data_IF_616194093638
#
_entry.id   IF_616194093638
#
_cell.length_a   1.000
_cell.length_b   1.000
_cell.length_c   1.000
_cell.angle_alpha   90.00
_cell.angle_beta   90.00
_cell.angle_gamma   90.00
#
_symmetry.space_group_name_H-M   'P 1'
#
loop_
_entity.id
_entity.type
_entity.pdbx_description
1 polymer ?
#
# COMPACT_ATOMS: atom_id res chain seq x y z
N UNK A 1 23.48 6.09 76.06
CA UNK A 1 22.61 6.59 74.89
C UNK A 1 22.93 5.21 73.47
N UNK A 2 21.32 5.06 73.39
CA UNK A 2 20.81 3.77 72.39
C UNK A 2 21.12 3.96 71.44
N UNK A 3 22.51 3.46 70.84
CA UNK A 3 22.73 3.67 69.06
C UNK A 3 21.60 2.56 68.34
N UNK A 4 20.68 3.77 67.80
CA UNK A 4 19.61 3.66 66.37
C UNK A 4 20.70 2.91 65.34
N UNK A 5 20.72 1.84 65.06
CA UNK A 5 20.90 1.62 64.02
C UNK A 5 19.27 1.35 62.28
N UNK A 6 19.60 2.43 62.19
CA UNK A 6 18.73 2.36 60.86
C UNK A 6 19.17 1.44 59.62
N UNK A 7 18.60 0.45 59.37
CA UNK A 7 18.57 -0.42 58.27
C UNK A 7 17.90 0.18 56.70
N UNK A 8 18.50 0.24 56.40
CA UNK A 8 17.40 0.94 55.32
C UNK A 8 17.15 -0.63 54.33
N UNK A 9 15.76 -1.27 54.47
CA UNK A 9 15.35 -1.92 53.37
C UNK A 9 15.65 -1.09 51.81
N UNK A 10 16.65 -2.15 51.28
CA UNK A 10 16.33 -1.54 49.84
C UNK A 10 14.44 -2.26 49.47
N UNK A 11 13.78 -1.92 49.24
CA UNK A 11 12.83 -2.22 48.74
C UNK A 11 13.14 -2.35 47.12
N UNK A 12 13.46 -3.72 46.74
CA UNK A 12 13.54 -3.97 45.28
C UNK A 12 11.97 -4.48 44.44
N UNK A 13 11.42 -3.21 43.93
CA UNK A 13 10.44 -3.26 43.12
C UNK A 13 11.39 -3.88 42.26
N UNK A 14 10.21 -5.10 41.77
CA UNK A 14 10.17 -5.99 40.32
C UNK A 14 10.15 -4.88 39.45
N UNK A 15 10.99 -4.67 38.89
CA UNK A 15 11.22 -4.16 37.25
C UNK A 15 10.03 -4.75 36.45
N UNK A 16 8.92 -4.37 36.62
CA UNK A 16 8.10 -4.76 35.50
C UNK A 16 8.65 -4.47 34.19
N UNK A 17 9.00 -5.58 33.55
CA UNK A 17 9.03 -5.57 32.30
C UNK A 17 8.11 -5.29 31.04
N UNK A 18 8.95 -4.04 30.74
CA UNK A 18 7.19 -3.22 29.78
C UNK A 18 8.44 -3.60 28.57
N UNK A 19 7.26 -4.56 27.89
CA UNK A 19 7.82 -4.87 26.43
C UNK A 19 7.92 -4.08 25.54
N UNK A 20 9.03 -4.22 24.79
CA UNK A 20 8.88 -2.82 24.13
C UNK A 20 8.43 -3.44 22.51
N UNK A 21 7.46 -2.10 21.74
CA UNK A 21 7.24 -3.03 20.60
C UNK A 21 7.93 -2.15 19.47
N UNK A 22 8.44 -2.97 18.51
CA UNK A 22 9.38 -2.96 17.35
C UNK A 22 7.86 -2.72 16.34
N UNK A 23 8.68 -2.05 15.04
CA UNK A 23 8.02 -1.65 14.39
C UNK A 23 8.47 -1.85 12.83
N UNK A 24 8.54 -2.58 11.92
CA UNK A 24 8.74 -2.57 10.50
C UNK A 24 7.61 -2.07 9.23
N UNK A 25 8.18 -1.05 8.63
CA UNK A 25 7.95 -0.21 7.90
C UNK A 25 7.40 -1.20 6.51
N UNK A 26 6.18 -1.86 5.90
CA UNK A 26 5.42 -2.45 4.83
C UNK A 26 5.68 -1.61 3.84
N UNK A 27 4.57 -0.11 4.20
CA UNK A 27 4.56 0.51 3.11
C UNK A 27 4.65 1.82 3.74
N UNK A 28 5.05 2.81 2.78
CA UNK A 28 5.27 4.34 2.93
C UNK A 28 4.80 5.17 1.48
N UNK A 29 4.12 5.95 1.46
CA UNK A 29 3.70 6.87 0.36
C UNK A 29 2.65 8.25 1.38
N UNK A 30 3.57 9.31 1.29
CA UNK A 30 2.84 10.66 1.56
C UNK A 30 2.33 10.15 2.76
N UNK A 31 1.10 11.09 3.05
CA UNK A 31 0.58 10.79 4.23
C UNK A 31 0.37 9.40 4.80
N UNK A 32 0.32 8.21 3.99
CA UNK A 32 0.09 6.93 4.09
C UNK A 32 1.42 5.79 4.47
N UNK A 33 1.26 5.28 5.81
CA UNK A 33 1.67 4.34 6.08
C UNK A 33 1.15 2.99 6.35
N UNK A 34 1.92 1.52 6.02
CA UNK A 34 1.26 0.18 6.46
C UNK A 34 2.80 -0.02 7.31
N UNK A 35 2.38 -0.24 8.36
CA UNK A 35 3.58 -0.90 9.53
C UNK A 35 3.26 -2.44 10.25
N UNK A 36 3.67 -3.03 10.32
CA UNK A 36 3.78 -4.55 11.16
C UNK A 36 4.68 -4.43 12.41
N UNK A 37 3.63 -4.34 13.54
CA UNK A 37 4.39 -3.53 14.97
C UNK A 37 4.22 -5.26 15.82
N UNK A 38 4.88 -5.17 16.70
CA UNK A 38 4.92 -6.91 16.93
C UNK A 38 5.58 -6.86 18.63
N UNK A 39 5.68 -7.33 19.54
CA UNK A 39 6.44 -6.97 20.92
C UNK A 39 7.09 -8.45 20.76
N UNK A 40 9.05 -8.34 21.25
CA UNK A 40 9.63 -9.39 21.18
C UNK A 40 9.98 -9.70 22.45
N UNK A 41 9.25 -9.71 22.83
CA UNK A 41 8.89 -10.64 24.45
C UNK A 41 7.84 -11.26 24.68
N UNK A 42 7.91 -12.17 25.30
CA UNK A 42 7.28 -13.79 25.33
C UNK A 42 6.31 -14.59 24.00
N UNK A 43 5.40 -14.63 23.80
CA UNK A 43 4.27 -15.23 22.51
C UNK A 43 3.96 -14.15 22.35
N UNK A 44 4.78 -12.98 22.18
CA UNK A 44 4.59 -12.43 20.72
C UNK A 44 3.29 -11.74 20.23
N UNK A 45 2.41 -10.59 20.67
CA UNK A 45 1.72 -10.16 20.30
C UNK A 45 2.25 -8.89 19.14
N UNK A 46 1.60 -9.21 18.33
CA UNK A 46 1.72 -8.46 16.98
C UNK A 46 0.77 -7.95 16.05
N UNK A 47 0.13 -7.12 15.50
CA UNK A 47 -0.45 -6.46 14.62
C UNK A 47 -0.07 -5.70 13.56
N UNK A 48 -0.99 -5.47 12.50
CA UNK A 48 -0.97 -4.77 11.04
C UNK A 48 -1.13 -3.42 11.28
N UNK A 49 -0.90 -2.24 11.07
CA UNK A 49 -0.88 -1.13 11.31
C UNK A 49 -1.15 0.01 9.87
N UNK A 50 -1.83 0.16 9.03
CA UNK A 50 -2.69 0.98 8.33
C UNK A 50 -2.49 2.44 8.56
N UNK A 51 -1.83 3.54 8.33
CA UNK A 51 -2.31 5.02 9.19
C UNK A 51 -2.13 5.45 7.97
N UNK A 52 -2.78 6.87 8.71
CA UNK A 52 -2.71 8.02 7.38
C UNK A 52 -2.49 9.56 8.02
N UNK A 53 -1.53 10.08 8.40
CA UNK A 53 -1.10 11.15 9.01
C UNK A 53 -1.62 12.50 8.47
N UNK A 54 -1.74 13.52 9.31
CA UNK A 54 -1.98 14.72 9.08
C UNK A 54 -1.23 15.86 10.27
N UNK A 55 -1.94 16.84 10.60
CA UNK A 55 -1.15 18.26 11.23
C UNK A 55 -1.44 17.79 12.69
N UNK A 56 -0.95 17.11 13.26
CA UNK A 56 -1.19 16.39 14.88
C UNK A 56 -2.35 15.94 14.65
N UNK A 57 -2.93 15.05 13.64
CA UNK A 57 -4.29 14.34 13.73
C UNK A 57 -3.68 12.94 12.73
N UNK A 58 -4.19 11.83 13.18
CA UNK A 58 -3.99 10.68 12.38
C UNK A 58 -5.27 9.83 12.69
N UNK A 59 -5.28 8.86 11.61
CA UNK A 59 -6.06 7.83 11.33
C UNK A 59 -5.68 6.51 11.27
N UNK A 60 -5.92 5.27 12.44
CA UNK A 60 -4.77 4.47 11.82
C UNK A 60 -6.04 2.91 11.64
N UNK A 61 -6.02 1.77 11.25
CA UNK A 61 -6.65 0.59 11.33
C UNK A 61 -5.59 -0.43 11.36
N UNK A 62 -5.86 -1.10 12.64
CA UNK A 62 -5.27 -2.23 13.35
C UNK A 62 -5.59 -2.97 13.25
N UNK A 63 -4.81 -4.34 13.03
CA UNK A 63 -5.87 -5.44 12.50
C UNK A 63 -4.48 -6.17 13.49
N UNK A 64 -4.75 -7.33 14.13
CA UNK A 64 -4.16 -8.13 15.13
C UNK A 64 -3.85 -9.59 14.58
N UNK A 65 -2.95 -10.19 15.57
CA UNK A 65 -2.63 -11.36 14.85
C UNK A 65 -3.68 -12.57 15.06
N UNK A 66 -5.05 -11.91 16.00
CA UNK A 66 -6.17 -12.73 16.23
C UNK A 66 -7.67 -12.46 15.36
N UNK A 67 -7.02 -11.78 14.36
CA UNK A 67 -7.82 -10.82 13.51
C UNK A 67 -8.92 -10.58 14.32
N UNK A 68 -8.54 -9.60 15.47
CA UNK A 68 -9.27 -8.28 15.54
C UNK A 68 -8.67 -6.82 15.33
N UNK A 69 -10.08 -6.00 14.72
CA UNK A 69 -9.67 -4.79 14.13
C UNK A 69 -10.12 -3.88 15.14
N UNK A 70 -9.36 -3.08 14.96
CA UNK A 70 -9.59 -1.23 15.32
C UNK A 70 -9.65 -0.25 15.04
N UNK A 71 -10.49 0.39 14.83
CA UNK A 71 -9.85 2.07 13.59
C UNK A 71 -9.32 2.94 15.62
N UNK A 72 -8.53 3.44 15.16
CA UNK A 72 -7.92 4.45 15.88
C UNK A 72 -8.11 6.07 15.37
N UNK A 73 -8.59 6.72 15.89
CA UNK A 73 -8.30 8.01 15.96
C UNK A 73 -7.05 9.36 16.89
N UNK A 74 -6.26 9.45 16.47
CA UNK A 74 -5.41 10.09 17.25
C UNK A 74 -5.45 11.35 17.33
N UNK A 75 -5.32 12.33 17.88
CA UNK A 75 -5.34 13.94 17.90
C UNK A 75 -4.16 14.67 19.01
N UNK A 76 -3.17 15.18 18.99
CA UNK A 76 -2.17 15.63 19.69
C UNK A 76 -2.66 16.57 20.35
N UNK A 77 -3.43 17.32 20.00
CA UNK A 77 -3.90 18.67 20.78
C UNK A 77 -4.96 18.48 21.62
N UNK A 78 -5.57 16.51 22.28
CA UNK A 78 -6.59 16.36 22.77
C UNK A 78 -6.22 15.49 23.66
N UNK A 79 -7.09 15.39 24.80
CA UNK A 79 -7.27 14.57 26.30
C UNK A 79 -8.30 13.80 26.01
N UNK A 80 -8.24 12.43 25.64
CA UNK A 80 -9.59 11.42 25.48
C UNK A 80 -9.67 10.71 26.64
N UNK A 81 -8.86 10.52 27.39
CA UNK A 81 -8.97 9.95 29.29
C UNK A 81 -9.78 9.58 29.58
N UNK A 82 -10.93 10.75 30.11
CA UNK A 82 -12.53 11.04 30.20
C UNK A 82 -13.17 10.45 29.64
N UNK A 83 -12.94 9.74 28.85
CA UNK A 83 -13.61 9.38 27.46
C UNK A 83 -14.11 8.21 27.44
N UNK A 84 -15.46 7.61 28.03
CA UNK A 84 -16.14 6.21 28.41
C UNK A 84 -17.63 6.32 27.34
N UNK A 85 -17.33 5.70 26.42
CA UNK A 85 -17.97 4.54 25.10
C UNK A 85 -18.78 6.14 25.17
N UNK A 86 -18.82 6.65 23.83
CA UNK A 86 -19.88 7.36 23.49
C UNK A 86 -19.72 7.80 21.94
N UNK A 87 -20.41 8.05 21.00
CA UNK A 87 -20.17 9.01 19.49
C UNK A 87 -19.37 10.15 19.80
N UNK A 88 -18.37 10.25 19.33
CA UNK A 88 -17.50 11.18 19.46
C UNK A 88 -17.20 11.60 18.12
N UNK A 89 -16.96 11.08 17.58
CA UNK A 89 -16.82 11.21 15.73
C UNK A 89 -17.36 10.23 14.72
N UNK A 90 -17.74 11.36 13.63
CA UNK A 90 -18.25 9.99 12.34
C UNK A 90 -17.66 10.03 11.17
N UNK A 91 -17.60 9.02 10.59
CA UNK A 91 -16.27 9.37 9.16
C UNK A 91 -17.00 9.06 8.07
N UNK A 92 -16.66 9.60 6.83
CA UNK A 92 -16.90 10.03 5.72
C UNK A 92 -15.93 9.52 5.00
N UNK A 93 -16.17 8.55 3.61
CA UNK A 93 -15.51 9.13 2.52
C UNK A 93 -16.26 9.32 1.16
N UNK A 94 -15.62 10.25 0.86
CA UNK A 94 -16.33 10.90 -0.34
C UNK A 94 -17.65 11.15 0.34
N UNK A 95 -18.84 11.16 -1.11
CA UNK A 95 -20.04 11.10 -0.19
C UNK A 95 -20.82 9.77 -0.19
N UNK A 96 -20.17 8.60 0.63
CA UNK A 96 -20.80 7.63 1.08
C UNK A 96 -21.62 8.02 2.72
N UNK A 97 -22.66 6.94 3.03
CA UNK A 97 -23.34 7.11 4.31
C UNK A 97 -21.74 7.40 5.48
N UNK A 98 -22.08 8.58 6.02
CA UNK A 98 -21.28 8.27 7.14
C UNK A 98 -21.45 7.42 8.28
N UNK A 99 -20.00 7.06 8.63
CA UNK A 99 -19.91 6.02 9.57
C UNK A 99 -20.35 6.19 10.63
N UNK A 100 -20.83 5.83 12.09
CA UNK A 100 -21.42 6.47 13.07
C UNK A 100 -19.74 5.03 14.10
N UNK A 101 -19.32 6.26 14.58
CA UNK A 101 -18.43 5.29 15.50
C UNK A 101 -18.57 5.82 16.78
N UNK A 102 -18.72 4.51 17.53
CA UNK A 102 -18.80 4.65 19.06
C UNK A 102 -17.55 4.19 19.28
N UNK A 103 -16.75 4.94 20.24
CA UNK A 103 -15.22 4.92 20.60
C UNK A 103 -15.36 4.96 22.27
N UNK A 104 -13.95 4.89 22.69
CA UNK A 104 -13.07 4.67 23.81
C UNK A 104 -11.64 5.44 23.82
N UNK A 105 -12.12 6.18 25.07
CA UNK A 105 -10.82 7.18 25.14
C UNK A 105 -9.83 6.63 25.75
N UNK A 106 -8.08 6.85 25.25
CA UNK A 106 -6.93 6.70 26.47
C UNK A 106 -6.04 7.52 25.57
N UNK A 107 -6.07 8.73 26.94
CA UNK A 107 -4.52 9.83 26.34
C UNK A 107 -5.22 10.35 25.30
N UNK A 108 -4.36 10.56 23.96
CA UNK A 108 -4.88 11.33 22.58
C UNK A 108 -5.65 10.60 21.95
N UNK A 109 -6.20 9.18 21.88
CA UNK A 109 -6.33 8.71 20.96
C UNK A 109 -8.14 8.20 21.55
N UNK A 110 -9.00 8.15 20.52
CA UNK A 110 -10.10 7.30 20.47
C UNK A 110 -10.04 6.26 19.40
N UNK A 111 -10.55 5.14 19.73
CA UNK A 111 -10.38 3.43 19.34
C UNK A 111 -11.85 3.14 19.47
N UNK A 112 -12.75 2.50 17.85
CA UNK A 112 -13.76 2.24 17.50
C UNK A 112 -13.48 0.79 17.21
N UNK A 113 -13.82 -0.54 18.49
CA UNK A 113 -14.17 -1.66 18.08
C UNK A 113 -14.93 -1.75 16.61
N UNK A 114 -14.13 -2.45 16.05
CA UNK A 114 -14.61 -3.32 14.50
C UNK A 114 -14.54 -4.74 14.52
N UNK A 115 -14.39 -5.52 15.40
CA UNK A 115 -13.99 -7.34 16.06
C UNK A 115 -15.40 -7.48 16.44
N UNK A 116 -16.56 -7.02 16.64
CA UNK A 116 -17.60 -7.83 16.71
C UNK A 116 -18.03 -9.03 16.17
N UNK A 117 -19.17 -9.49 16.37
CA UNK A 117 -19.58 -10.77 16.23
C UNK A 117 -19.96 -10.85 14.79
N UNK A 118 -20.11 -9.80 13.80
CA UNK A 118 -20.52 -9.79 12.27
C UNK A 118 -19.42 -9.68 11.77
N UNK A 119 -18.84 -11.36 11.29
CA UNK A 119 -18.14 -11.16 10.18
C UNK A 119 -17.18 -10.44 9.12
N UNK A 120 -16.22 -10.22 9.48
CA UNK A 120 -15.52 -9.15 9.14
C UNK A 120 -15.76 -7.50 7.74
N UNK A 121 -16.84 -7.93 7.78
CA UNK A 121 -17.60 -6.92 6.79
C UNK A 121 -17.60 -5.67 6.49
N UNK A 122 -17.38 -5.34 7.94
CA UNK A 122 -17.09 -4.26 8.34
C UNK A 122 -15.89 -3.13 8.28
N UNK A 123 -14.86 -3.76 8.49
CA UNK A 123 -13.43 -3.52 7.55
C UNK A 123 -12.95 -4.05 6.11
N UNK A 124 -13.54 -4.98 5.78
CA UNK A 124 -13.91 -5.01 4.09
C UNK A 124 -14.39 -4.06 3.84
N UNK A 125 -15.41 -3.80 3.80
CA UNK A 125 -16.45 -2.24 3.78
C UNK A 125 -15.33 -0.84 3.65
N UNK A 126 -15.01 -0.48 4.96
CA UNK A 126 -14.15 0.40 5.07
C UNK A 126 -12.66 0.26 4.49
N UNK A 127 -12.37 -0.99 4.24
CA UNK A 127 -10.85 -1.31 3.08
C UNK A 127 -11.46 -0.75 1.90
N UNK A 128 -12.62 -1.08 1.22
CA UNK A 128 -13.17 -1.19 -0.19
C UNK A 128 -13.52 0.39 0.15
N UNK A 129 -14.36 1.07 0.54
CA UNK A 129 -14.25 2.74 0.26
C UNK A 129 -12.67 3.46 0.64
N UNK A 130 -11.88 2.79 0.92
CA UNK A 130 -10.65 3.21 1.53
C UNK A 130 -9.48 3.53 -0.05
N UNK A 131 -10.10 2.28 -0.21
CA UNK A 131 -9.04 2.05 -1.32
C UNK A 131 -9.88 2.85 -2.94
N UNK A 132 -11.12 3.60 -2.74
CA UNK A 132 -11.56 3.90 -4.02
C UNK A 132 -11.90 5.39 -4.02
N UNK A 133 -11.61 5.50 -2.66
CA UNK A 133 -11.99 7.32 -2.39
C UNK A 133 -11.42 8.06 -2.26
N UNK A 134 -11.75 9.85 -2.53
CA UNK A 134 -10.13 10.63 -2.61
C UNK A 134 -10.39 11.76 -1.67
N UNK A 135 -11.05 11.34 -0.68
CA UNK A 135 -11.16 11.93 0.97
C UNK A 135 -11.84 11.22 1.82
N UNK A 136 -11.42 11.25 3.05
CA UNK A 136 -11.75 11.04 4.14
C UNK A 136 -12.14 12.19 5.37
N UNK A 137 -13.08 12.20 5.86
CA UNK A 137 -13.74 13.28 6.78
C UNK A 137 -13.90 13.12 7.98
N UNK A 138 -13.27 13.70 8.87
CA UNK A 138 -13.89 13.44 10.15
C UNK A 138 -14.91 14.23 10.90
N UNK A 139 -16.12 14.33 11.52
CA UNK A 139 -16.82 15.01 12.03
C UNK A 139 -16.74 14.77 13.65
N UNK A 140 -16.81 16.10 14.04
CA UNK A 140 -17.71 15.31 15.47
C UNK A 140 -19.07 14.77 15.15
N UNK A 141 -19.62 14.31 16.14
CA UNK A 141 -20.73 13.59 16.33
C UNK A 141 -21.84 14.66 15.94
N UNK A 142 -22.82 14.87 15.42
CA UNK A 142 -23.88 16.02 15.28
C UNK A 142 -23.74 16.97 14.30
N UNK A 143 -22.40 17.15 14.12
CA UNK A 143 -22.10 18.68 13.34
C UNK A 143 -21.96 18.48 11.66
N UNK A 144 -22.51 19.53 11.09
CA UNK A 144 -22.79 19.23 9.95
C UNK A 144 -21.13 19.26 9.14
N UNK A 145 -20.36 20.47 9.77
CA UNK A 145 -19.00 20.64 9.05
C UNK A 145 -17.91 19.86 9.71
N UNK A 146 -16.75 19.39 8.83
CA UNK A 146 -15.75 18.41 9.06
C UNK A 146 -15.23 19.06 9.92
N UNK A 147 -14.48 18.47 11.11
CA UNK A 147 -13.63 18.45 12.04
C UNK A 147 -12.49 18.48 11.68
N UNK A 148 -12.11 17.37 10.69
CA UNK A 148 -10.93 17.35 9.72
C UNK A 148 -11.22 16.56 8.39
N UNK A 149 -10.15 16.39 7.54
CA UNK A 149 -10.37 15.35 6.31
C UNK A 149 -8.69 15.27 5.73
N UNK A 150 -8.43 13.85 5.37
CA UNK A 150 -7.39 12.97 5.07
C UNK A 150 -7.46 13.27 3.44
N UNK A 151 -6.42 13.29 2.53
CA UNK A 151 -6.21 12.78 1.42
C UNK A 151 -6.30 10.96 1.54
N UNK A 152 -7.14 10.66 1.01
CA UNK A 152 -7.00 9.34 0.44
C UNK A 152 -6.22 8.92 -0.71
N UNK A 153 -5.26 9.83 -1.41
CA UNK A 153 -4.58 9.73 -2.28
C UNK A 153 -2.95 8.69 -1.79
N UNK A 154 -2.92 7.35 -2.55
CA UNK A 154 -2.38 7.00 -1.66
C UNK A 154 -2.50 5.59 -1.12
N UNK A 155 -3.86 5.70 -0.53
CA UNK A 155 -4.65 5.01 0.21
C UNK A 155 -5.04 3.14 -0.44
N UNK A 156 -5.24 3.12 -1.75
CA UNK A 156 -5.22 1.98 -2.62
C UNK A 156 -3.99 1.00 -2.40
N UNK A 157 -2.62 1.56 -2.31
CA UNK A 157 -1.62 0.81 -2.30
C UNK A 157 -1.29 0.55 -0.88
N UNK A 158 -1.54 1.46 0.33
CA UNK A 158 -1.66 1.39 1.32
C UNK A 158 -2.24 -0.07 2.09
N UNK A 159 -3.89 -0.02 1.57
CA UNK A 159 -5.25 -0.66 1.34
C UNK A 159 -4.19 -2.08 1.00
N UNK A 160 -4.11 -2.10 0.00
CA UNK A 160 -3.37 -3.52 -0.91
C UNK A 160 -2.36 -4.05 0.08
N UNK A 161 -1.08 -2.98 0.36
CA UNK A 161 0.12 -3.73 1.36
C UNK A 161 -0.67 -4.14 2.17
N UNK A 162 -1.69 -4.42 3.52
CA UNK A 162 -2.23 -4.96 4.64
C UNK A 162 -2.51 -6.43 3.90
N UNK A 163 -3.16 -6.52 3.02
CA UNK A 163 -3.66 -7.64 2.18
C UNK A 163 -2.97 -8.30 2.17
N UNK A 164 -1.79 -7.72 0.96
CA UNK A 164 -0.41 -8.58 0.36
C UNK A 164 0.34 -8.85 0.82
N UNK A 165 0.71 -7.96 1.96
CA UNK A 165 2.16 -7.98 2.70
C UNK A 165 1.89 -8.31 3.75
N UNK A 166 0.85 -7.48 4.84
CA UNK A 166 1.05 -7.73 6.20
C UNK A 166 0.01 -8.71 6.67
N UNK A 167 -0.75 -9.33 6.37
CA UNK A 167 -1.98 -10.61 6.44
C UNK A 167 -0.93 -11.39 6.53
N UNK A 168 0.13 -11.68 5.81
CA UNK A 168 0.76 -13.00 5.94
C UNK A 168 1.81 -12.75 7.22
N UNK A 169 2.28 -11.52 7.65
CA UNK A 169 3.05 -11.98 8.95
C UNK A 169 2.16 -12.06 10.36
N UNK A 170 0.58 -11.75 10.69
CA UNK A 170 0.13 -12.41 11.66
C UNK A 170 0.58 -13.81 12.24
N UNK A 171 0.01 -13.79 13.42
CA UNK A 171 0.85 -14.82 13.82
C UNK A 171 -0.41 -15.05 15.13
N UNK A 172 -1.51 -16.01 15.23
CA UNK A 172 -2.42 -16.00 16.47
C UNK A 172 -1.65 -16.11 17.60
N UNK A 173 -1.95 -15.37 18.99
CA UNK A 173 -1.46 -15.46 20.03
C UNK A 173 -2.34 -15.59 20.95
N UNK A 174 -2.04 -16.14 22.47
CA UNK A 174 -3.08 -16.25 23.50
C UNK A 174 -3.84 -14.74 23.94
N UNK A 175 -4.94 -15.04 23.78
CA UNK A 175 -6.39 -14.45 23.96
C UNK A 175 -5.99 -13.89 25.57
N UNK A 176 -4.97 -14.33 26.74
CA UNK A 176 -5.15 -13.46 27.61
C UNK A 176 -4.13 -12.42 27.49
N UNK A 177 -3.16 -12.00 27.17
CA UNK A 177 -2.63 -11.16 26.34
C UNK A 177 -3.14 -9.74 25.62
N UNK A 178 -3.25 -8.54 26.05
CA UNK A 178 -3.91 -7.88 25.57
C UNK A 178 -2.42 -6.73 25.11
N UNK A 179 -2.89 -5.84 24.24
CA UNK A 179 -2.06 -4.91 23.33
C UNK A 179 -1.14 -4.23 24.49
N UNK A 180 0.45 -4.20 24.48
CA UNK A 180 1.25 -3.30 25.83
C UNK A 180 0.86 -2.08 25.13
N UNK A 181 0.60 -1.36 26.51
CA UNK A 181 0.30 -0.16 26.37
C UNK A 181 1.74 0.45 26.41
N UNK A 182 1.65 0.95 24.71
CA UNK A 182 3.11 2.07 24.37
C UNK A 182 3.60 2.86 25.07
N UNK A 183 4.29 3.62 25.91
CA UNK A 183 5.00 4.87 26.54
C UNK A 183 4.83 5.95 25.79
N UNK A 184 5.55 5.37 24.66
CA UNK A 184 6.26 5.89 23.42
C UNK A 184 5.49 5.56 22.15
N UNK A 185 5.42 6.04 20.70
CA UNK A 185 4.74 5.22 19.83
C UNK A 185 6.33 4.48 19.44
N UNK A 186 6.22 3.09 19.03
CA UNK A 186 7.20 2.08 18.08
C UNK A 186 7.81 3.42 17.54
N UNK A 187 9.42 3.37 17.51
CA UNK A 187 10.27 3.96 16.30
C UNK A 187 10.07 2.88 15.13
N UNK A 188 9.33 4.11 13.82
CA UNK A 188 9.54 2.61 12.56
C UNK A 188 10.87 2.77 12.27
N UNK A 189 11.03 1.64 12.03
CA UNK A 189 12.47 1.33 11.24
C UNK A 189 12.22 1.60 10.16
N UNK A 190 13.59 1.36 9.13
CA UNK A 190 13.64 1.50 8.16
C UNK A 190 13.26 0.64 7.30
N UNK A 191 13.00 0.78 6.01
CA UNK A 191 12.74 -0.43 5.13
C UNK A 191 13.79 -1.55 5.01
N UNK A 192 13.11 -2.82 5.77
CA UNK A 192 14.02 -3.52 5.84
C UNK A 192 14.87 -4.09 3.45
N UNK A 193 16.11 -3.77 3.94
CA UNK A 193 16.92 -4.30 2.59
C UNK A 193 16.54 -5.72 1.99
N UNK A 194 15.95 -6.12 0.94
CA UNK A 194 15.88 -7.60 1.13
C UNK A 194 14.06 -8.15 0.86
N UNK A 195 13.53 -7.50 0.73
CA UNK A 195 11.63 -7.67 0.84
C UNK A 195 11.16 -7.33 -1.05
N UNK A 196 11.62 -8.25 -2.23
CA UNK A 196 11.31 -7.86 -3.37
C UNK A 196 10.46 -8.84 -4.33
N UNK A 197 9.82 -10.40 -3.27
CA UNK A 197 8.97 -11.57 -3.99
C UNK A 197 7.83 -11.37 -3.74
N UNK A 198 7.20 -10.35 -3.08
CA UNK A 198 5.74 -10.54 -2.69
C UNK A 198 4.41 -9.73 -3.71
N UNK A 199 5.48 -8.37 -4.36
CA UNK A 199 4.11 -7.43 -5.14
C UNK A 199 4.28 -8.42 -6.60
N UNK A 200 4.98 -8.91 -7.10
CA UNK A 200 5.13 -9.56 -8.13
C UNK A 200 4.74 -10.99 -7.89
N UNK A 201 4.69 -12.02 -8.75
CA UNK A 201 4.62 -13.25 -9.26
C UNK A 201 5.25 -13.37 -10.48
N UNK A 202 6.18 -13.81 -11.09
CA UNK A 202 6.75 -14.50 -12.07
C UNK A 202 7.14 -15.99 -11.66
N UNK A 203 6.66 -16.59 -12.91
CA UNK A 203 6.54 -18.06 -12.63
C UNK A 203 7.38 -18.47 -14.02
N UNK A 204 8.29 -19.29 -14.52
CA UNK A 204 7.98 -19.85 -15.59
C UNK A 204 8.07 -20.82 -15.56
N UNK A 205 7.71 -21.42 -16.93
CA UNK A 205 7.05 -22.89 -17.65
C UNK A 205 7.72 -23.15 -18.98
N UNK A 206 7.81 -24.36 -18.94
CA UNK A 206 7.81 -24.81 -20.59
C UNK A 206 7.02 -25.26 -21.13
N UNK A 207 6.44 -24.63 -21.90
CA UNK A 207 5.12 -25.19 -22.74
C UNK A 207 5.05 -25.60 -24.26
N UNK A 208 4.10 -26.04 -25.14
CA UNK A 208 4.46 -26.18 -26.29
C UNK A 208 4.72 -24.93 -27.50
N UNK A 209 4.72 -23.76 -26.98
CA UNK A 209 4.88 -22.19 -27.85
C UNK A 209 6.21 -22.31 -27.36
N UNK A 210 6.78 -22.32 -26.34
CA UNK A 210 8.70 -22.61 -25.98
C UNK A 210 8.26 -21.96 -24.30
N UNK A 211 9.38 -21.18 -23.85
CA UNK A 211 9.43 -20.97 -22.43
C UNK A 211 8.95 -19.94 -21.93
N UNK A 212 7.63 -20.15 -21.51
CA UNK A 212 6.86 -18.99 -20.98
C UNK A 212 7.14 -18.36 -19.20
N UNK A 213 7.12 -17.22 -18.94
CA UNK A 213 7.32 -16.28 -17.66
C UNK A 213 5.88 -15.80 -17.72
N UNK A 214 5.46 -16.19 -17.07
CA UNK A 214 3.89 -15.61 -16.34
C UNK A 214 4.24 -14.70 -15.12
N UNK A 215 3.16 -13.35 -15.66
CA UNK A 215 3.81 -11.64 -14.69
C UNK A 215 2.19 -11.88 -13.76
N UNK A 216 2.27 -11.78 -12.48
CA UNK A 216 0.63 -11.14 -11.78
C UNK A 216 1.67 -10.33 -10.82
N UNK A 217 0.65 -9.07 -10.75
CA UNK A 217 0.97 -7.75 -9.83
C UNK A 217 1.46 -6.80 -10.30
N UNK A 218 2.20 -6.15 -9.57
CA UNK A 218 2.96 -4.62 -9.29
C UNK A 218 4.63 -4.70 -9.65
N UNK A 219 5.04 -3.87 -11.15
CA UNK A 219 5.93 -3.95 -10.78
C UNK A 219 6.54 -2.89 -9.90
N UNK A 220 7.52 -3.47 -8.91
CA UNK A 220 8.00 -2.74 -8.00
C UNK A 220 9.38 -2.75 -7.94
N UNK A 221 10.15 -2.51 -7.49
CA UNK A 221 11.94 -2.64 -7.28
C UNK A 221 12.05 -3.88 -7.21
N UNK A 222 13.05 -3.48 -8.14
CA UNK A 222 14.27 -5.30 -8.50
C UNK A 222 12.88 -6.14 -9.65
N UNK A 223 12.01 -5.49 -10.01
CA UNK A 223 10.98 -6.09 -11.09
C UNK A 223 12.11 -6.15 -12.39
N UNK A 224 12.88 -5.64 -12.46
CA UNK A 224 13.55 -5.75 -13.81
C UNK A 224 14.80 -6.85 -13.58
N UNK A 225 15.59 -7.01 -12.69
CA UNK A 225 16.37 -7.78 -12.12
C UNK A 225 16.39 -9.44 -12.09
N UNK A 226 14.89 -9.49 -11.37
CA UNK A 226 14.45 -11.10 -11.45
C UNK A 226 13.90 -11.32 -12.43
N UNK A 227 13.09 -10.05 -13.49
CA UNK A 227 13.13 -11.09 -15.18
C UNK A 227 13.99 -11.58 -15.71
N UNK A 228 15.26 -11.08 -15.40
CA UNK A 228 16.69 -11.34 -16.21
C UNK A 228 17.47 -12.51 -15.29
N UNK A 229 16.97 -12.89 -14.04
CA UNK A 229 17.34 -13.69 -13.16
C UNK A 229 16.49 -15.25 -13.78
N UNK A 230 15.16 -14.87 -14.40
CA UNK A 230 14.95 -16.31 -14.75
C UNK A 230 15.79 -17.04 -16.11
N UNK A 231 16.89 -16.57 -16.82
CA UNK A 231 17.66 -16.76 -17.67
C UNK A 231 17.04 -16.54 -19.02
N UNK A 232 16.73 -17.49 -20.19
CA UNK A 232 16.22 -17.47 -21.43
C UNK A 232 15.14 -17.97 -21.08
N UNK A 233 13.86 -16.94 -21.94
CA UNK A 233 12.67 -17.28 -22.14
C UNK A 233 12.10 -16.79 -23.30
N UNK A 234 10.74 -16.99 -23.77
CA UNK A 234 10.39 -16.63 -24.83
C UNK A 234 9.38 -15.44 -25.14
N UNK A 235 8.41 -16.11 -23.76
CA UNK A 235 7.01 -14.80 -23.93
C UNK A 235 6.82 -14.53 -22.40
N UNK A 236 6.94 -13.56 -21.76
CA UNK A 236 6.74 -13.04 -20.98
C UNK A 236 4.95 -12.56 -21.23
N UNK A 237 3.88 -13.22 -20.59
CA UNK A 237 2.58 -13.59 -20.17
C UNK A 237 2.10 -12.69 -18.78
N UNK A 238 1.86 -11.22 -19.51
CA UNK A 238 1.09 -10.62 -18.51
C UNK A 238 -0.34 -10.88 -17.93
N UNK A 239 -0.69 -11.38 -16.68
CA UNK A 239 -2.07 -11.88 -16.26
C UNK A 239 -2.76 -10.87 -15.89
N UNK A 240 -1.89 -10.17 -15.22
CA UNK A 240 -2.79 -8.91 -15.30
C UNK A 240 -1.76 -7.78 -13.90
N UNK A 241 -1.75 -6.62 -14.42
CA UNK A 241 -0.86 -5.60 -13.15
C UNK A 241 -1.60 -4.17 -13.42
N UNK A 242 -1.29 -3.39 -12.43
CA UNK A 242 -2.29 -1.95 -12.21
C UNK A 242 -0.87 -1.39 -12.53
N UNK A 243 0.20 -1.87 -13.16
CA UNK A 243 1.72 -1.20 -13.22
C UNK A 243 2.57 -0.97 -12.16
N UNK A 244 3.19 0.11 -11.56
CA UNK A 244 4.48 0.42 -10.76
C UNK A 244 5.07 1.39 -11.30
N UNK A 245 6.14 1.12 -11.01
CA UNK A 245 7.47 1.79 -10.66
C UNK A 245 7.48 1.81 -12.24
N UNK A 246 7.69 3.22 -12.96
CA UNK A 246 8.32 2.77 -13.70
C UNK A 246 9.75 3.07 -14.96
N UNK A 247 10.79 3.22 -13.90
CA UNK A 247 11.99 2.51 -14.45
C UNK A 247 11.95 1.44 -14.00
N UNK A 248 11.26 0.65 -13.75
CA UNK A 248 11.51 -0.74 -13.24
C UNK A 248 10.95 -1.22 -14.67
N UNK A 249 9.98 -0.99 -15.04
CA UNK A 249 8.72 -1.20 -16.33
C UNK A 249 10.12 -0.88 -17.44
N UNK A 250 10.35 0.48 -17.53
CA UNK A 250 11.45 1.08 -18.74
C UNK A 250 12.48 -0.53 -19.16
N UNK A 251 13.37 -0.57 -17.78
CA UNK A 251 14.56 -1.15 -17.72
C UNK A 251 13.75 -2.66 -17.84
N UNK A 252 12.97 -3.53 -17.68
CA UNK A 252 12.69 -4.60 -17.68
C UNK A 252 12.52 -4.48 -19.75
N UNK A 253 11.44 -3.81 -20.04
CA UNK A 253 10.74 -4.02 -21.27
C UNK A 253 12.18 -3.45 -22.38
N UNK A 254 13.18 -2.72 -22.14
CA UNK A 254 14.61 -2.84 -22.65
C UNK A 254 14.69 -4.09 -22.44
N UNK A 255 15.19 -4.57 -21.51
CA UNK A 255 15.40 -6.21 -21.61
C UNK A 255 14.70 -7.07 -22.44
N UNK A 256 13.48 -6.89 -22.49
CA UNK A 256 12.77 -7.95 -23.02
C UNK A 256 13.12 -7.57 -24.98
N UNK A 257 13.26 -6.05 -24.89
CA UNK A 257 13.35 -6.14 -26.80
C UNK A 257 14.38 -6.70 -26.84
N UNK A 258 15.39 -6.21 -26.21
CA UNK A 258 17.23 -6.70 -26.18
C UNK A 258 17.41 -7.84 -26.40
N UNK A 259 16.90 -8.67 -26.08
CA UNK A 259 16.65 -10.44 -26.26
C UNK A 259 15.33 -11.32 -26.90
N UNK A 260 14.76 -10.08 -27.91
CA UNK A 260 13.45 -10.78 -29.11
C UNK A 260 12.55 -11.29 -28.22
N UNK A 261 12.23 -11.41 -26.76
CA UNK A 261 11.04 -11.75 -26.29
C UNK A 261 9.69 -10.96 -26.43
N UNK A 262 8.82 -12.08 -26.70
CA UNK A 262 7.60 -11.71 -26.65
C UNK A 262 6.85 -11.08 -25.58
N UNK A 263 5.61 -9.94 -25.94
CA UNK A 263 4.41 -10.22 -24.93
C UNK A 263 3.31 -10.17 -24.97
N UNK A 264 2.96 -10.83 -23.90
CA UNK A 264 1.54 -11.21 -24.15
C UNK A 264 0.39 -10.61 -22.83
N UNK A 265 -0.80 -10.08 -23.22
CA UNK A 265 -1.62 -9.74 -22.00
C UNK A 265 -2.64 -11.01 -22.14
N UNK A 266 -3.23 -11.20 -21.03
CA UNK A 266 -4.31 -12.32 -20.37
C UNK A 266 -5.27 -11.29 -19.64
N UNK A 267 -5.25 -10.21 -19.04
CA UNK A 267 -6.16 -9.30 -18.23
C UNK A 267 -5.66 -7.90 -18.49
N UNK A 268 -5.95 -7.48 -17.14
CA UNK A 268 -5.83 -5.68 -17.28
C UNK A 268 -4.47 -5.65 -17.06
N UNK A 269 -3.54 -4.41 -17.75
CA UNK A 269 -2.45 -3.96 -17.70
C UNK A 269 -2.66 -2.41 -17.55
N UNK A 270 -2.59 -1.97 -16.68
CA UNK A 270 -2.18 -0.39 -16.39
C UNK A 270 -1.14 0.34 -16.04
N UNK A 271 -1.05 1.66 -16.70
CA UNK A 271 0.17 2.81 -16.10
C UNK A 271 1.30 2.24 -16.81
N UNK A 272 2.56 1.82 -15.58
CA UNK A 272 3.75 1.10 -16.24
C UNK A 272 3.91 -0.27 -16.77
N UNK A 273 2.98 -1.03 -16.54
CA UNK A 273 2.45 -2.67 -16.86
C UNK A 273 2.69 -1.98 -18.81
N UNK A 274 1.73 -1.07 -19.66
CA UNK A 274 1.46 -0.75 -20.64
C UNK A 274 2.76 -0.50 -20.87
N UNK A 275 3.96 0.42 -20.76
CA UNK A 275 5.33 0.38 -21.12
C UNK A 275 6.42 -1.17 -21.01
N UNK A 276 6.10 -1.43 -20.06
CA UNK A 276 6.58 -3.50 -19.74
C UNK A 276 6.31 -3.91 -21.07
N UNK A 277 4.82 -4.09 -21.54
CA UNK A 277 4.35 -4.64 -22.76
C UNK A 277 4.75 -4.17 -23.66
N UNK A 278 4.74 -3.00 -24.18
CA UNK A 278 5.29 -2.13 -25.20
C UNK A 278 6.94 -2.88 -25.75
N UNK A 279 7.92 -3.60 -24.30
CA UNK A 279 9.15 -3.58 -24.19
C UNK A 279 9.24 -4.93 -25.89
N UNK A 280 7.99 -5.81 -25.43
CA UNK A 280 7.94 -7.24 -26.13
C UNK A 280 8.24 -6.78 -27.50
N UNK A 281 9.22 -7.39 -28.72
CA UNK A 281 9.30 -7.34 -30.25
C UNK A 281 7.93 -7.75 -30.42
N UNK A 282 7.23 -8.96 -30.32
CA UNK A 282 5.46 -9.39 -30.85
C UNK A 282 5.26 -9.14 -29.45
N UNK A 283 3.62 -8.93 -29.96
CA UNK A 283 2.91 -8.43 -28.99
C UNK A 283 1.77 -9.04 -29.32
N UNK A 284 1.26 -10.04 -28.71
CA UNK A 284 0.14 -11.03 -28.56
C UNK A 284 -1.09 -10.16 -27.16
N UNK A 285 -2.25 -10.72 -27.19
CA UNK A 285 -3.26 -10.23 -26.40
C UNK A 285 -4.28 -11.51 -26.64
N UNK A 286 -5.15 -11.49 -25.32
CA UNK A 286 -6.50 -12.26 -25.04
C UNK A 286 -7.59 -11.29 -25.47
N UNK A 287 -8.50 -11.66 -25.88
CA UNK A 287 -10.31 -10.86 -25.38
C UNK A 287 -10.16 -10.44 -24.28
N UNK A 288 -9.54 -11.15 -23.50
CA UNK A 288 -10.08 -9.89 -22.15
C UNK A 288 -8.64 -9.12 -21.93
N UNK A 289 -7.69 -8.72 -22.67
CA UNK A 289 -6.99 -7.51 -22.78
C UNK A 289 -7.75 -6.17 -22.55
N UNK A 290 -6.84 -5.27 -21.87
CA UNK A 290 -7.42 -4.11 -21.60
C UNK A 290 -6.17 -3.39 -21.21
N UNK A 291 -6.15 -1.95 -21.74
CA UNK A 291 -4.57 -1.33 -21.50
C UNK A 291 -5.30 0.04 -20.59
N UNK A 292 -4.92 -0.10 -19.74
CA UNK A 292 -5.33 1.61 -18.29
C UNK A 292 -4.10 2.76 -19.39
N UNK A 293 -4.39 4.18 -19.01
CA UNK A 293 -2.83 5.08 -19.30
C UNK A 293 -3.37 6.09 -18.20
N UNK A 294 -2.74 6.81 -17.69
CA UNK A 294 -3.17 8.08 -16.86
C UNK A 294 -1.15 8.50 -16.18
N UNK A 295 -1.59 9.64 -16.04
CA UNK A 295 -0.28 10.91 -15.66
C UNK A 295 0.44 10.20 -14.74
N UNK A 296 2.16 10.27 -14.72
CA UNK A 296 2.57 9.83 -13.84
C UNK A 296 2.46 10.59 -12.07
N UNK A 297 2.50 9.54 -11.38
CA UNK A 297 2.94 10.55 -10.10
C UNK A 297 3.84 11.21 -9.88
N UNK A 298 4.56 12.23 -9.76
CA UNK A 298 5.39 13.51 -9.23
C UNK A 298 4.81 13.68 -8.06
N UNK A 299 6.38 13.38 -7.31
CA UNK A 299 6.25 13.81 -6.02
C UNK A 299 7.08 15.47 -6.60
N UNK A 300 6.26 16.36 -6.01
CA UNK A 300 6.57 18.05 -6.63
C UNK A 300 7.88 18.24 -5.25
N UNK A 301 7.94 18.02 -4.39
CA UNK A 301 9.22 18.65 -3.74
C UNK A 301 10.11 18.00 -3.56
N UNK A 302 10.45 16.39 -4.26
CA UNK A 302 11.29 15.56 -4.68
C UNK A 302 12.28 15.64 -6.08
N UNK A 303 11.40 15.81 -7.04
CA UNK A 303 11.93 15.66 -8.98
C UNK A 303 11.27 16.85 -9.26
N UNK A 304 12.68 17.30 -9.47
CA UNK A 304 12.93 19.07 -10.26
C UNK A 304 11.92 18.71 -11.93
N UNK A 305 11.67 20.02 -12.15
CA UNK A 305 10.68 19.80 -12.92
C UNK A 305 11.81 19.46 -14.62
N UNK A 306 12.86 19.53 -14.71
CA UNK A 306 14.02 19.19 -15.66
C UNK A 306 14.24 17.39 -15.68
N UNK A 307 14.17 17.14 -14.43
CA UNK A 307 13.60 15.59 -14.31
C UNK A 307 12.60 15.15 -14.72
N UNK A 308 11.34 15.69 -14.84
CA UNK A 308 9.80 15.49 -15.15
C UNK A 308 9.97 15.60 -16.74
N UNK A 309 10.59 16.34 -16.93
CA UNK A 309 10.62 16.67 -18.85
C UNK A 309 11.31 16.00 -19.47
N UNK A 310 12.67 15.31 -18.76
CA UNK A 310 13.79 14.49 -19.19
C UNK A 310 12.39 13.19 -19.28
N UNK A 311 12.15 12.41 -17.94
CA UNK A 311 11.04 11.35 -17.78
C UNK A 311 9.86 11.06 -19.59
N UNK A 312 9.55 12.32 -19.28
CA UNK A 312 8.01 12.35 -20.37
C UNK A 312 9.07 12.40 -21.85
N UNK A 313 10.06 12.91 -22.17
CA UNK A 313 11.25 12.31 -23.19
C UNK A 313 11.36 11.33 -23.32
N UNK A 314 12.15 10.32 -22.38
CA UNK A 314 11.95 8.65 -22.52
C UNK A 314 11.21 7.89 -22.42
N UNK A 315 9.63 8.61 -22.20
CA UNK A 315 8.93 7.46 -22.39
C UNK A 315 8.17 7.50 -24.22
N UNK A 316 8.54 8.50 -24.86
CA UNK A 316 8.60 9.37 -26.08
C UNK A 316 9.00 8.25 -26.97
N UNK A 317 10.59 8.27 -26.40
CA UNK A 317 11.10 7.92 -27.39
C UNK A 317 11.32 6.35 -26.73
N UNK A 318 10.54 5.63 -25.98
CA UNK A 318 10.42 4.02 -25.57
C UNK A 318 9.42 3.31 -26.18
N UNK A 319 8.39 4.41 -26.76
CA UNK A 319 7.05 3.76 -27.24
C UNK A 319 7.44 4.06 -28.94
N UNK A 320 8.13 5.16 -29.12
CA UNK A 320 8.31 5.03 -30.33
C UNK A 320 9.19 3.95 -30.99
N UNK A 321 10.63 3.57 -30.18
CA UNK A 321 11.52 2.25 -30.32
C UNK A 321 10.93 1.11 -29.92
N UNK A 322 9.66 0.97 -29.55
CA UNK A 322 9.01 0.00 -30.19
C UNK A 322 7.61 -0.07 -30.84
N UNK A 323 7.53 0.78 -31.50
CA UNK A 323 6.74 0.81 -32.83
C UNK A 323 5.32 1.39 -31.84
N UNK A 324 5.59 1.56 -30.95
CA UNK A 324 3.43 2.39 -30.37
C UNK A 324 3.70 3.75 -30.40
N UNK A 325 2.93 4.49 -30.74
CA UNK A 325 2.69 5.71 -31.10
C UNK A 325 2.97 6.80 -29.71
N UNK A 326 3.70 7.69 -29.77
CA UNK A 326 3.50 8.18 -28.80
C UNK A 326 2.55 9.14 -28.70
N UNK A 327 1.44 9.34 -29.67
CA UNK A 327 0.58 9.98 -28.58
C UNK A 327 -0.07 9.04 -27.91
N UNK A 328 -0.14 7.97 -27.07
CA UNK A 328 -0.63 7.19 -26.11
C UNK A 328 0.21 7.97 -24.48
N UNK A 329 1.77 8.63 -25.26
CA UNK A 329 2.31 9.49 -23.52
C UNK A 329 1.22 10.39 -23.57
N UNK A 330 0.70 11.40 -24.26
CA UNK A 330 -0.35 12.72 -24.28
C UNK A 330 -0.85 11.98 -23.83
N UNK A 331 -1.84 11.06 -24.41
CA UNK A 331 -3.48 10.61 -23.72
C UNK A 331 -3.20 10.32 -22.03
N UNK A 332 -2.06 9.55 -21.75
CA UNK A 332 -1.97 9.65 -20.64
C UNK A 332 -2.10 10.13 -19.52
N UNK A 333 -1.09 12.04 -20.21
CA UNK A 333 -0.98 13.43 -19.44
C UNK A 333 -2.23 13.94 -19.00
N UNK A 334 -2.76 13.68 -20.75
CA UNK A 334 -4.31 14.12 -20.03
C UNK A 334 -5.65 13.29 -19.26
N UNK A 335 -4.90 12.58 -18.64
CA UNK A 335 -5.56 11.49 -17.57
C UNK A 335 -5.19 11.82 -16.13
N UNK A 336 -5.64 12.44 -15.17
CA UNK A 336 -4.89 12.77 -13.69
C UNK A 336 -4.00 11.59 -13.27
N UNK A 337 -2.94 11.40 -12.57
CA UNK A 337 -2.92 10.46 -12.19
C UNK A 337 -3.43 9.70 -10.85
N UNK A 338 -4.24 9.95 -10.60
CA UNK A 338 -5.18 9.11 -9.52
C UNK A 338 -6.93 8.99 -10.14
N UNK A 339 -6.54 9.14 -11.41
CA UNK A 339 -7.68 8.25 -12.57
C UNK A 339 -6.88 7.47 -13.40
N UNK A 340 -8.07 6.71 -14.02
CA UNK A 340 -7.60 5.43 -15.13
C UNK A 340 -8.43 5.55 -16.43
N UNK A 341 -7.55 5.88 -17.67
CA UNK A 341 -8.66 6.04 -18.45
C UNK A 341 -8.65 4.38 -19.81
N UNK A 342 -9.20 3.75 -19.31
CA UNK A 342 -9.15 2.48 -20.56
C UNK A 342 -9.36 2.82 -22.01
N UNK A 343 -8.29 2.36 -22.49
CA UNK A 343 -8.21 2.20 -23.95
C UNK A 343 -9.58 1.72 -24.13
N UNK A 344 -10.04 2.30 -25.67
CA UNK A 344 -10.71 0.72 -26.23
C UNK A 344 -9.78 0.03 -27.49
N UNK A 345 -10.56 -1.01 -27.80
CA UNK A 345 -9.79 -1.72 -28.57
C UNK A 345 -9.39 -1.04 -30.00
N UNK A 346 -10.11 -0.29 -30.95
CA UNK A 346 -9.65 0.74 -31.87
C UNK A 346 -8.74 1.72 -31.59
N UNK A 347 -8.44 2.03 -30.10
CA UNK A 347 -7.11 2.75 -29.66
C UNK A 347 -6.17 2.50 -29.60
N UNK A 348 -5.95 0.69 -28.89
CA UNK A 348 -4.91 0.14 -28.77
C UNK A 348 -4.39 -0.60 -30.13
N UNK A 349 -5.37 -0.80 -31.30
CA UNK A 349 -4.75 -0.67 -32.78
C UNK A 349 -4.03 0.66 -33.31
N UNK A 350 -5.12 1.34 -33.08
CA UNK A 350 -4.00 3.02 -33.47
C UNK A 350 -2.82 3.08 -33.12
N UNK A 351 -2.48 3.26 -31.85
CA UNK A 351 -1.51 2.99 -31.24
C UNK A 351 -0.12 2.19 -31.66
N UNK A 352 -0.96 1.07 -32.29
CA UNK A 352 0.36 0.06 -32.48
C UNK A 352 0.67 -1.12 -30.74
N UNK A 353 -0.48 -0.62 -29.75
CA UNK A 353 -0.16 -2.32 -28.58
C UNK A 353 -0.38 -2.99 -29.45
N UNK A 354 -1.24 -3.34 -30.27
CA UNK A 354 -1.65 -4.46 -30.57
C UNK A 354 -2.39 -4.65 -32.44
N UNK A 355 -2.09 -5.60 -32.43
CA UNK A 355 -2.74 -5.95 -34.15
C UNK A 355 -4.07 -6.41 -34.48
#
# INVERSE_FOLDING_TARGET
MKLIVLLFAAIWAPSVLVAELKSIQLHSYKHWSVDYVFSDEGEGWNACVMEVRGDGIALSLNIDGNMNADLQVFDAAADYSGWKSGRKFQLQIDRHPRWDMPANGRGNSLFVDLSGPNDWKRVDRLLYEIRQGLKLYVYQYGEREEYYWFSLRGSMAAANAIVEKCFAYLEEYPTTKSEPTPKTPPKRDEPVPGLFSSLYELKKEETSAGSVVYFNGTISRGFSNALKQLGDFDYLVIEQSNGGLLGEALAAGQFLRQREIATSIDGACASACVELYAGGVKRYYSDKAKFGVHAMAVDGDETSLSTTQKMLSERVKYFEAGGVDSRIVLDSLDTPSHELRWLSHDQAVEYGLIE
#
